data_IF_888846827486
#
_entry.id   IF_888846827486
#
_cell.length_a   1.000
_cell.length_b   1.000
_cell.length_c   1.000
_cell.angle_alpha   90.00
_cell.angle_beta   90.00
_cell.angle_gamma   90.00
#
_symmetry.space_group_name_H-M   'P 1'
#
loop_
_entity.id
_entity.type
_entity.pdbx_description
1 polymer ?
#
# COMPACT_ATOMS: atom_id res chain seq x y z
N UNK A 1 40.86 20.75 3.09
CA UNK A 1 40.73 19.12 2.16
C UNK A 1 39.75 19.79 1.64
N UNK A 2 39.79 19.86 0.25
CA UNK A 2 38.45 20.03 -0.67
C UNK A 2 37.56 19.37 -0.72
N UNK A 3 36.14 19.19 -0.25
CA UNK A 3 34.98 18.80 -0.74
C UNK A 3 34.80 18.79 -2.10
N UNK A 4 35.49 17.64 -3.12
CA UNK A 4 35.03 17.83 -4.32
C UNK A 4 33.81 17.08 -4.13
N UNK A 5 32.86 17.78 -4.65
CA UNK A 5 31.42 17.44 -4.86
C UNK A 5 31.47 16.95 -6.29
N UNK A 6 31.35 15.53 -6.22
CA UNK A 6 30.92 14.35 -7.14
C UNK A 6 29.39 14.99 -7.24
N UNK A 7 28.83 15.34 -8.56
CA UNK A 7 27.19 15.70 -8.66
C UNK A 7 26.86 14.46 -9.36
N UNK A 8 26.55 13.66 -7.80
CA UNK A 8 25.26 12.81 -8.31
C UNK A 8 24.51 12.69 -9.65
N UNK A 9 24.68 12.43 -10.36
CA UNK A 9 24.35 12.43 -12.12
C UNK A 9 22.68 12.09 -11.80
N UNK A 10 22.44 11.44 -10.44
CA UNK A 10 21.08 10.77 -10.68
C UNK A 10 19.92 11.57 -10.10
N UNK A 11 18.69 11.85 -10.90
CA UNK A 11 17.63 12.11 -10.30
C UNK A 11 17.16 11.19 -10.15
N UNK A 12 16.59 10.80 -8.39
CA UNK A 12 15.53 9.92 -7.64
C UNK A 12 15.80 9.69 -6.48
N UNK A 13 15.19 8.45 -5.72
CA UNK A 13 15.85 8.24 -4.37
C UNK A 13 16.83 6.88 -4.74
N UNK A 14 17.28 7.11 -3.59
CA UNK A 14 18.96 6.40 -3.27
C UNK A 14 18.70 5.61 -1.97
N UNK A 15 18.61 4.93 -0.89
CA UNK A 15 18.68 4.41 0.52
C UNK A 15 20.86 3.85 -0.25
N UNK A 16 21.46 4.54 1.06
CA UNK A 16 22.42 4.24 1.35
C UNK A 16 22.86 3.71 2.00
N UNK A 17 22.73 3.82 3.73
CA UNK A 17 22.99 3.02 4.43
C UNK A 17 22.07 2.93 5.54
N UNK A 18 21.92 1.87 6.89
CA UNK A 18 21.60 2.04 8.00
C UNK A 18 22.20 1.60 9.21
N UNK A 19 22.95 2.28 10.02
CA UNK A 19 23.40 2.21 11.53
C UNK A 19 22.23 1.70 12.24
N UNK A 20 21.93 0.72 12.95
CA UNK A 20 20.93 0.32 14.26
C UNK A 20 21.96 -0.68 14.95
N UNK A 21 21.64 0.15 16.41
CA UNK A 21 22.07 -0.21 17.60
C UNK A 21 21.58 -0.40 18.62
N UNK A 22 21.44 -1.39 19.06
CA UNK A 22 20.11 -2.36 20.06
C UNK A 22 18.90 -2.12 19.85
N UNK A 23 18.51 -2.41 18.34
CA UNK A 23 17.20 -2.23 18.05
C UNK A 23 16.76 -3.88 18.68
N UNK A 24 15.34 -3.33 19.11
CA UNK A 24 14.16 -5.02 19.48
C UNK A 24 14.15 -5.88 18.34
N UNK A 25 13.52 -5.18 17.59
CA UNK A 25 13.42 -5.73 16.20
C UNK A 25 14.63 -7.01 15.20
N UNK A 26 15.86 -6.20 15.75
CA UNK A 26 16.84 -7.05 15.28
C UNK A 26 17.50 -7.63 16.54
N UNK A 27 17.35 -8.36 17.18
CA UNK A 27 17.61 -8.54 18.73
C UNK A 27 18.42 -8.08 19.27
N UNK A 28 18.49 -6.41 19.73
CA UNK A 28 19.99 -5.59 20.23
C UNK A 28 21.27 -5.99 19.65
N UNK A 29 21.23 -6.39 18.55
CA UNK A 29 22.21 -6.17 18.14
C UNK A 29 22.99 -5.32 17.31
N UNK A 30 24.27 -4.66 17.07
CA UNK A 30 24.74 -3.27 16.55
C UNK A 30 24.71 -4.25 15.22
N UNK A 31 23.90 -3.61 13.80
CA UNK A 31 24.32 -4.00 12.92
C UNK A 31 24.24 -2.84 11.35
N UNK A 32 25.12 -2.80 10.78
CA UNK A 32 25.38 -1.61 9.86
C UNK A 32 25.23 -2.42 8.08
N UNK A 33 24.21 -1.75 7.89
CA UNK A 33 24.01 -2.28 6.56
C UNK A 33 24.04 -0.77 5.16
N UNK A 34 25.20 -1.15 4.41
CA UNK A 34 25.16 -0.61 3.39
C UNK A 34 24.25 -1.05 2.30
N UNK A 35 23.84 -0.14 1.62
CA UNK A 35 22.65 -0.62 0.72
C UNK A 35 23.48 -0.10 -0.49
N UNK A 36 24.54 0.42 -0.65
CA UNK A 36 25.14 0.76 -1.92
C UNK A 36 26.55 0.32 -2.03
N UNK A 37 27.07 0.24 -3.48
CA UNK A 37 28.85 -0.53 -3.43
C UNK A 37 29.10 1.02 -3.76
N UNK A 38 30.18 1.44 -3.14
CA UNK A 38 31.13 2.59 -3.01
C UNK A 38 31.52 2.91 -4.84
N UNK A 39 31.97 1.70 -5.27
CA UNK A 39 32.35 1.91 -6.75
C UNK A 39 31.11 2.18 -7.35
N UNK A 40 29.70 2.05 -7.02
CA UNK A 40 28.68 2.33 -8.60
C UNK A 40 28.30 3.45 -8.72
N UNK A 41 28.43 3.89 -9.86
CA UNK A 41 28.47 4.68 -10.53
C UNK A 41 27.17 4.99 -11.27
N UNK A 42 26.47 4.19 -10.95
CA UNK A 42 25.01 4.04 -11.69
C UNK A 42 24.03 5.47 -11.50
N UNK A 43 24.49 5.59 -12.94
CA UNK A 43 22.95 6.93 -13.44
C UNK A 43 21.52 6.68 -13.68
N UNK A 44 21.47 5.07 -12.91
CA UNK A 44 19.98 4.47 -13.74
C UNK A 44 19.52 4.03 -12.46
N UNK A 45 18.30 3.65 -12.04
CA UNK A 45 17.25 2.88 -11.39
C UNK A 45 18.24 1.98 -11.02
N UNK A 46 18.51 2.48 -9.30
CA UNK A 46 18.95 1.30 -8.22
C UNK A 46 18.29 0.52 -8.49
N UNK A 47 18.70 -0.70 -8.25
CA UNK A 47 17.76 -2.05 -7.17
C UNK A 47 18.81 -2.76 -6.59
N UNK A 48 18.38 -2.76 -5.22
CA UNK A 48 18.81 -3.45 -4.46
C UNK A 48 17.91 -5.00 -3.87
N UNK A 49 18.87 -6.24 -4.44
CA UNK A 49 18.84 -7.21 -3.30
C UNK A 49 18.87 -8.24 -2.11
N UNK A 50 17.91 -8.39 -1.58
CA UNK A 50 18.43 -8.79 0.30
C UNK A 50 18.45 -9.74 -0.04
N UNK A 51 18.75 -11.26 0.07
CA UNK A 51 18.88 -12.59 -0.13
C UNK A 51 18.89 -13.16 1.78
N UNK A 52 18.28 -13.93 1.92
CA UNK A 52 18.93 -14.76 3.25
C UNK A 52 17.79 -15.41 3.59
N UNK A 53 17.82 -16.77 4.86
CA UNK A 53 17.38 -17.79 5.15
C UNK A 53 15.35 -17.20 5.82
N UNK A 54 14.81 -18.07 5.56
CA UNK A 54 13.64 -17.28 6.44
C UNK A 54 13.74 -17.09 8.08
N UNK A 55 13.32 -15.93 8.18
CA UNK A 55 13.34 -15.40 9.85
C UNK A 55 14.68 -15.01 9.74
N UNK A 56 15.42 -14.80 9.50
CA UNK A 56 16.45 -13.18 9.59
C UNK A 56 16.25 -11.70 9.62
N UNK A 57 15.45 -11.85 9.80
CA UNK A 57 14.54 -10.26 9.87
C UNK A 57 14.60 -9.44 8.37
N UNK A 58 14.95 -9.61 7.46
CA UNK A 58 14.63 -8.92 6.22
C UNK A 58 13.04 -8.38 6.12
N UNK A 59 12.15 -8.77 6.26
CA UNK A 59 10.70 -7.61 6.60
C UNK A 59 11.09 -7.09 7.68
N UNK A 60 11.64 -7.23 8.90
CA UNK A 60 11.82 -6.30 9.92
C UNK A 60 12.64 -5.25 9.10
N UNK A 61 14.02 -5.36 8.28
CA UNK A 61 14.79 -3.96 7.86
C UNK A 61 13.67 -2.87 7.19
N UNK A 62 13.30 -3.92 6.54
CA UNK A 62 12.25 -3.01 5.47
C UNK A 62 11.28 -1.69 6.54
N UNK A 63 10.28 -2.51 7.28
CA UNK A 63 9.87 -1.90 8.57
C UNK A 63 10.61 -1.59 9.23
N UNK A 64 11.31 -1.05 9.58
CA UNK A 64 12.39 -0.26 10.58
C UNK A 64 12.82 1.17 9.69
N UNK A 65 12.97 0.92 8.38
CA UNK A 65 13.13 2.28 7.70
C UNK A 65 11.84 2.63 6.88
N UNK A 66 11.38 2.17 6.63
CA UNK A 66 9.59 2.12 6.59
C UNK A 66 9.17 3.38 7.97
N UNK A 67 9.44 3.01 9.26
CA UNK A 67 8.92 3.45 10.49
C UNK A 67 9.98 4.68 10.65
N UNK A 68 11.03 5.12 10.47
CA UNK A 68 12.25 5.98 10.37
C UNK A 68 11.75 6.93 9.43
N UNK A 69 11.26 6.78 8.28
CA UNK A 69 11.28 7.35 7.06
C UNK A 69 9.46 7.94 7.57
N UNK A 70 8.72 7.55 7.82
CA UNK A 70 7.11 8.21 8.00
C UNK A 70 7.84 8.89 9.92
N UNK A 71 8.45 8.34 10.81
CA UNK A 71 8.64 9.71 11.75
C UNK A 71 9.41 10.69 11.63
N UNK A 72 10.14 10.62 10.49
CA UNK A 72 10.82 11.90 9.96
C UNK A 72 9.61 12.80 9.28
N UNK A 73 8.85 11.94 8.61
CA UNK A 73 7.83 12.91 7.90
C UNK A 73 6.95 13.24 8.52
N UNK A 74 6.24 12.47 10.10
CA UNK A 74 5.79 13.22 11.11
C UNK A 74 6.52 14.81 11.84
N UNK A 75 7.82 14.20 12.04
CA UNK A 75 8.91 15.68 12.78
C UNK A 75 8.71 17.23 12.10
N UNK A 76 8.66 16.48 10.26
CA UNK A 76 8.75 17.63 9.12
C UNK A 76 7.29 18.25 9.00
N UNK A 77 6.11 17.87 9.89
CA UNK A 77 4.89 18.48 10.07
C UNK A 77 4.77 18.88 11.72
N UNK A 78 5.67 18.62 12.51
CA UNK A 78 5.84 19.41 13.99
C UNK A 78 5.20 18.78 14.58
N UNK A 79 4.85 17.29 14.43
CA UNK A 79 4.57 16.39 15.36
C UNK A 79 5.29 15.86 16.15
N UNK A 80 5.15 15.45 17.55
CA UNK A 80 6.44 14.53 18.25
C UNK A 80 6.84 13.65 17.90
N UNK A 81 8.44 13.09 18.32
CA UNK A 81 8.16 11.77 17.73
C UNK A 81 7.76 10.39 18.30
N UNK A 82 7.13 9.85 17.81
CA UNK A 82 6.43 8.56 17.55
C UNK A 82 7.60 7.41 18.71
N UNK A 83 8.55 7.49 18.63
CA UNK A 83 9.85 6.48 19.11
C UNK A 83 9.31 5.01 18.84
N UNK A 84 8.81 4.74 17.45
CA UNK A 84 7.90 3.66 16.53
C UNK A 84 9.56 2.80 16.55
N UNK A 85 10.63 3.06 16.24
CA UNK A 85 11.99 2.47 16.24
C UNK A 85 12.46 3.01 17.17
N UNK A 86 13.01 1.61 18.20
CA UNK A 86 13.33 1.75 19.52
C UNK A 86 15.31 1.34 19.13
N UNK A 87 16.26 2.13 20.30
CA UNK A 87 17.60 1.85 20.13
C UNK A 87 17.93 3.69 19.38
N UNK A 88 19.46 3.12 18.72
CA UNK A 88 19.82 4.24 18.14
C UNK A 88 20.00 3.77 16.60
N UNK A 89 20.25 5.00 15.57
CA UNK A 89 19.97 4.75 14.39
C UNK A 89 20.69 5.82 14.15
N UNK A 90 20.96 5.78 12.76
CA UNK A 90 21.19 6.46 11.37
C UNK A 90 21.08 5.76 10.12
N UNK A 91 20.11 6.50 9.66
CA UNK A 91 19.34 6.31 8.40
C UNK A 91 20.07 7.58 7.31
N UNK A 92 20.47 6.87 6.27
CA UNK A 92 21.14 7.87 5.39
C UNK A 92 20.66 7.48 4.02
N UNK A 93 19.86 8.41 3.37
CA UNK A 93 19.32 8.27 2.09
C UNK A 93 19.56 9.22 0.77
N UNK A 94 19.58 9.58 -0.35
CA UNK A 94 19.42 10.69 -0.96
C UNK A 94 18.05 10.77 -1.93
N UNK A 95 17.89 12.09 -1.96
CA UNK A 95 16.80 12.42 -2.60
C UNK A 95 17.13 13.17 -3.70
N UNK A 96 17.39 13.37 -5.43
CA UNK A 96 17.53 14.28 -6.12
C UNK A 96 18.96 14.65 -6.39
N UNK A 97 19.83 13.63 -5.71
CA UNK A 97 21.58 14.12 -5.44
C UNK A 97 21.57 14.78 -3.96
N UNK A 98 20.80 15.31 -3.34
CA UNK A 98 21.03 15.32 -1.80
C UNK A 98 21.23 14.35 -1.37
N UNK A 99 22.36 14.31 -0.13
CA UNK A 99 21.77 13.62 0.71
C UNK A 99 21.69 13.76 2.39
N UNK A 100 20.90 13.02 2.34
CA UNK A 100 20.10 13.33 3.73
C UNK A 100 20.09 12.53 5.00
N UNK A 101 20.70 12.74 6.35
CA UNK A 101 20.77 12.02 7.22
C UNK A 101 19.67 11.90 8.47
N UNK A 102 19.31 11.20 8.64
CA UNK A 102 18.32 11.34 9.77
C UNK A 102 18.72 9.91 10.92
N UNK A 103 19.36 10.29 12.06
CA UNK A 103 19.84 10.07 13.04
C UNK A 103 19.95 10.29 14.35
N UNK A 104 20.13 9.56 15.61
CA UNK A 104 20.16 9.85 16.94
C UNK A 104 21.55 9.34 17.50
N UNK A 105 21.86 8.73 16.53
CA UNK A 105 23.56 8.34 17.45
C UNK A 105 24.78 9.89 16.82
N UNK A 106 24.87 10.58 17.82
CA UNK A 106 26.21 11.24 17.63
C UNK A 106 27.13 11.10 17.70
N UNK A 107 28.18 11.59 16.34
CA UNK A 107 29.73 10.96 16.09
C UNK A 107 30.31 11.29 17.13
N UNK A 108 31.44 10.65 17.60
CA UNK A 108 31.81 10.43 18.42
C UNK A 108 33.27 11.74 18.30
N UNK A 109 32.50 13.21 19.45
CA UNK A 109 33.31 13.92 19.15
C UNK A 109 32.30 15.87 19.91
N UNK A 110 31.22 15.03 19.85
CA UNK A 110 29.79 15.81 20.86
C UNK A 110 29.71 14.97 21.96
N UNK A 111 30.58 13.99 22.62
CA UNK A 111 30.15 13.71 24.15
C UNK A 111 30.30 14.68 24.93
N UNK A 112 28.54 15.32 25.49
CA UNK A 112 28.25 15.37 26.76
C UNK A 112 27.98 14.68 27.77
N UNK A 113 29.15 15.37 28.68
CA UNK A 113 29.71 14.32 29.83
C UNK A 113 28.46 14.45 30.42
N UNK A 114 26.85 13.27 30.49
CA UNK A 114 26.46 13.22 31.58
C UNK A 114 25.99 11.48 31.37
N UNK A 115 26.25 10.74 32.55
CA UNK A 115 26.40 9.31 32.76
C UNK A 115 24.78 9.34 33.67
N UNK A 116 23.50 9.44 32.63
CA UNK A 116 22.38 8.86 33.22
C UNK A 116 21.99 7.56 32.33
N UNK A 117 21.52 6.53 32.51
CA UNK A 117 20.47 5.84 32.39
C UNK A 117 20.08 5.63 30.67
N UNK A 118 20.23 5.15 29.87
CA UNK A 118 19.70 4.56 28.83
C UNK A 118 17.90 4.93 28.45
N UNK A 119 17.41 5.90 29.13
CA UNK A 119 15.95 6.02 29.65
C UNK A 119 15.16 7.31 28.04
N UNK A 120 14.97 6.29 27.00
CA UNK A 120 14.55 7.31 25.88
C UNK A 120 15.77 8.04 24.95
N UNK A 121 16.09 7.67 23.86
CA UNK A 121 17.30 7.30 22.93
C UNK A 121 17.28 8.95 22.78
N UNK A 122 18.54 9.48 22.29
CA UNK A 122 19.35 10.61 22.38
C UNK A 122 18.31 11.49 21.25
N UNK A 123 17.99 13.06 21.44
CA UNK A 123 16.86 13.32 20.46
C UNK A 123 18.16 13.25 18.84
N UNK A 124 17.01 13.02 17.74
CA UNK A 124 16.91 12.90 16.75
C UNK A 124 17.61 14.13 15.79
N UNK A 125 17.94 14.49 14.80
CA UNK A 125 18.66 15.01 14.22
C UNK A 125 18.69 14.91 12.50
N UNK A 126 18.71 15.99 11.56
CA UNK A 126 18.91 15.78 10.64
C UNK A 126 19.78 16.59 9.49
N UNK A 127 21.15 15.74 9.15
CA UNK A 127 21.48 16.41 7.87
C UNK A 127 21.13 16.53 6.66
N UNK A 128 21.66 17.86 5.86
CA UNK A 128 21.48 17.53 4.36
C UNK A 128 23.22 17.82 3.94
N UNK A 129 23.75 17.00 3.31
CA UNK A 129 24.89 17.15 2.69
C UNK A 129 26.14 17.37 4.26
N UNK A 130 25.86 16.77 4.98
CA UNK A 130 26.64 16.99 6.57
C UNK A 130 26.48 17.73 7.24
N UNK A 131 25.28 18.85 6.72
CA UNK A 131 25.33 20.07 7.56
C UNK A 131 23.72 19.58 8.13
N UNK A 132 24.05 20.55 9.59
CA UNK A 132 22.64 20.19 9.79
C UNK A 132 21.28 21.33 9.72
N UNK A 133 20.19 20.37 9.42
CA UNK A 133 18.54 21.25 8.68
C UNK A 133 17.63 20.86 10.02
N UNK A 134 16.58 21.61 9.67
CA UNK A 134 15.62 21.63 10.49
C UNK A 134 14.73 20.46 9.64
N UNK A 135 13.86 19.37 10.29
CA UNK A 135 12.96 18.46 10.25
C UNK A 135 11.89 19.20 8.96
N UNK A 136 11.41 20.38 8.91
CA UNK A 136 10.36 20.63 7.77
C UNK A 136 11.32 20.63 6.47
N UNK A 137 12.53 20.91 6.33
CA UNK A 137 13.12 20.94 5.13
C UNK A 137 13.83 19.52 4.78
N UNK A 138 12.92 18.54 5.25
CA UNK A 138 13.09 17.08 4.98
C UNK A 138 13.06 16.96 3.55
N UNK A 139 13.45 15.87 2.73
CA UNK A 139 12.83 15.03 1.46
C UNK A 139 12.35 13.94 1.23
N UNK A 140 11.65 13.61 0.75
CA UNK A 140 10.79 12.15 0.54
C UNK A 140 11.13 11.66 -1.19
N UNK A 141 11.03 10.70 -1.02
CA UNK A 141 10.81 10.26 -2.35
C UNK A 141 8.94 10.57 -2.83
N UNK A 142 8.77 10.38 -3.81
CA UNK A 142 7.50 10.42 -4.28
C UNK A 142 6.25 9.49 -4.13
N UNK A 143 6.70 8.49 -3.88
CA UNK A 143 5.91 6.79 -3.54
C UNK A 143 6.67 6.01 -3.15
N UNK A 144 6.68 5.48 -1.72
CA UNK A 144 6.80 4.11 -1.40
C UNK A 144 5.87 3.45 -1.24
N UNK A 145 6.10 2.03 -2.01
CA UNK A 145 5.16 1.16 -2.24
C UNK A 145 5.46 -0.43 -1.76
N UNK A 146 4.87 -0.58 -0.43
CA UNK A 146 5.33 -2.13 -0.41
C UNK A 146 4.36 -3.05 -0.35
N UNK A 147 5.34 -3.75 -1.20
CA UNK A 147 4.35 -5.03 -2.44
C UNK A 147 4.28 -6.26 -1.19
N UNK A 148 3.66 -6.95 -0.41
CA UNK A 148 3.82 -8.14 0.02
C UNK A 148 2.58 -8.97 0.18
N UNK A 149 2.76 -10.19 -0.97
CA UNK A 149 1.87 -11.50 -0.70
C UNK A 149 1.75 -12.48 0.25
N UNK A 150 2.99 -12.03 1.36
CA UNK A 150 3.56 -13.42 2.34
C UNK A 150 2.91 -12.49 3.52
N UNK A 151 2.21 -13.65 3.88
CA UNK A 151 1.52 -13.06 5.68
C UNK A 151 2.42 -12.52 6.47
N UNK A 152 4.00 -13.43 6.36
CA UNK A 152 4.77 -13.67 8.09
C UNK A 152 5.75 -12.03 7.43
N UNK A 153 5.46 -11.24 6.23
CA UNK A 153 6.02 -10.10 5.65
C UNK A 153 5.57 -9.02 7.01
N UNK A 154 6.55 -8.29 7.57
CA UNK A 154 6.68 -7.28 8.52
C UNK A 154 6.41 -5.79 8.38
N UNK A 155 5.56 -5.64 6.77
CA UNK A 155 5.65 -4.73 6.21
C UNK A 155 4.86 -3.60 7.34
N UNK A 156 4.82 -2.34 8.17
CA UNK A 156 4.09 -1.40 8.41
C UNK A 156 2.65 -1.15 7.64
N UNK A 157 1.53 -1.39 8.37
CA UNK A 157 0.23 -0.66 7.83
C UNK A 157 -0.34 0.48 9.27
N UNK A 158 -0.22 1.64 8.47
CA UNK A 158 -0.74 3.16 9.00
C UNK A 158 -2.04 2.84 8.94
N UNK A 159 -2.83 3.42 9.86
CA UNK A 159 -4.32 3.58 10.19
C UNK A 159 -4.44 4.91 9.70
N UNK A 160 -5.25 5.55 8.85
CA UNK A 160 -6.20 6.87 8.76
C UNK A 160 -6.13 7.75 10.44
N UNK A 161 -6.07 8.84 10.15
CA UNK A 161 -5.37 9.61 11.13
C UNK A 161 -6.63 10.88 10.70
N UNK A 162 -7.01 11.37 11.69
CA UNK A 162 -7.53 12.73 12.15
C UNK A 162 -6.85 13.79 11.47
N UNK A 163 -7.12 14.60 10.81
CA UNK A 163 -6.35 16.39 10.73
C UNK A 163 -6.95 17.16 11.44
N UNK A 164 -6.46 18.51 11.35
CA UNK A 164 -7.20 19.89 12.24
C UNK A 164 -8.80 20.09 11.89
N UNK A 165 -9.03 19.32 10.57
CA UNK A 165 -10.30 19.37 10.72
C UNK A 165 -11.57 18.39 10.85
N UNK A 166 -10.63 17.03 11.12
CA UNK A 166 -11.22 15.98 11.65
C UNK A 166 -11.37 15.13 10.66
N UNK A 167 -11.44 15.38 9.76
CA UNK A 167 -11.69 14.08 8.42
C UNK A 167 -10.14 13.54 9.01
N UNK A 168 -10.57 12.09 8.12
CA UNK A 168 -10.08 11.25 7.68
C UNK A 168 -8.65 11.28 6.91
N UNK A 169 -7.41 11.51 7.23
CA UNK A 169 -6.24 11.50 5.70
C UNK A 169 -5.34 10.26 6.29
N UNK A 170 -4.56 9.90 5.30
CA UNK A 170 -3.50 8.82 4.85
C UNK A 170 -2.27 9.42 6.44
N UNK A 171 -2.11 8.85 7.64
CA UNK A 171 -0.98 8.91 8.20
C UNK A 171 0.24 9.18 7.94
N UNK A 172 0.72 7.96 6.40
CA UNK A 172 1.49 8.82 5.72
C UNK A 172 1.24 8.76 4.40
N UNK A 173 1.41 9.54 3.82
CA UNK A 173 0.25 10.21 2.31
C UNK A 173 1.44 9.36 1.14
N UNK A 174 2.73 9.41 1.38
CA UNK A 174 3.57 8.74 0.37
C UNK A 174 3.94 7.22 0.29
N UNK A 175 3.21 6.65 1.83
CA UNK A 175 3.56 4.87 1.49
C UNK A 175 2.03 4.57 1.25
N UNK A 176 1.99 3.37 0.33
CA UNK A 176 1.26 2.52 0.17
C UNK A 176 1.49 1.30 0.36
N UNK A 177 0.91 0.74 0.97
CA UNK A 177 0.77 -0.57 1.30
C UNK A 177 -0.10 -2.45 0.62
N UNK A 178 0.65 -2.17 -0.26
CA UNK A 178 0.23 -3.26 -1.59
C UNK A 178 0.16 -4.81 -0.71
N UNK A 179 -0.41 -5.38 0.29
CA UNK A 179 -0.06 -6.65 0.58
C UNK A 179 -1.20 -6.90 1.40
N UNK A 180 -1.33 -8.27 1.63
CA UNK A 180 -3.00 -9.45 2.44
C UNK A 180 -3.18 -8.58 3.47
N UNK A 181 -2.69 -7.71 4.09
CA UNK A 181 -3.08 -7.27 5.37
C UNK A 181 -4.36 -5.47 4.69
N UNK A 182 -6.06 -6.21 5.28
CA UNK A 182 -6.74 -4.97 5.30
C UNK A 182 -6.81 -3.95 6.67
N UNK A 183 -6.47 -4.84 7.81
CA UNK A 183 -6.17 -4.18 8.47
C UNK A 183 -5.07 -4.52 9.77
N UNK A 184 -4.93 -4.30 10.57
CA UNK A 184 -3.55 -4.80 11.30
C UNK A 184 -3.55 -5.95 11.56
N UNK A 185 -4.67 -6.31 11.98
CA UNK A 185 -4.56 -7.30 12.65
C UNK A 185 -5.48 -8.96 11.53
N UNK A 186 -5.48 -8.27 10.37
CA UNK A 186 -6.42 -9.40 9.75
C UNK A 186 -6.12 -9.10 8.01
N UNK A 187 -5.54 -10.12 7.83
CA UNK A 187 -4.97 -10.38 6.65
C UNK A 187 -5.84 -11.45 5.35
N UNK A 188 -6.20 -11.16 4.32
CA UNK A 188 -6.56 -12.11 3.54
C UNK A 188 -6.32 -11.68 1.81
N UNK A 189 -6.21 -13.20 1.32
CA UNK A 189 -5.54 -13.27 -0.65
C UNK A 189 -6.75 -12.55 -1.16
N UNK A 190 -7.89 -12.57 -0.61
CA UNK A 190 -9.24 -12.26 -1.41
C UNK A 190 -8.79 -10.29 -1.73
N UNK A 191 -8.44 -9.57 -0.11
CA UNK A 191 -8.43 -8.33 -0.35
C UNK A 191 -7.01 -7.88 -1.02
N UNK A 192 -6.15 -8.54 -1.42
CA UNK A 192 -5.17 -8.24 -2.29
C UNK A 192 -5.29 -8.86 -3.56
N UNK A 193 -6.14 -9.56 -4.41
CA UNK A 193 -6.72 -9.63 -5.44
C UNK A 193 -7.78 -8.29 -5.37
N UNK A 194 -8.42 -8.30 -4.62
CA UNK A 194 -9.63 -6.67 -4.63
C UNK A 194 -8.40 -5.92 -4.86
N UNK A 195 -7.65 -5.29 -4.35
CA UNK A 195 -7.01 -4.02 -4.09
C UNK A 195 -6.02 -4.15 -5.59
N UNK A 196 -5.42 -5.44 -6.35
CA UNK A 196 -5.35 -5.41 -7.67
C UNK A 196 -6.16 -5.15 -8.75
N UNK A 197 -7.39 -5.05 -8.90
CA UNK A 197 -7.93 -5.36 -9.31
C UNK A 197 -8.34 -4.03 -9.68
N UNK A 198 -8.71 -3.32 -8.29
CA UNK A 198 -9.38 -1.82 -8.09
C UNK A 198 -8.15 -0.99 -8.69
N UNK A 199 -6.92 -1.10 -8.59
CA UNK A 199 -5.86 -0.47 -9.37
C UNK A 199 -5.47 -0.46 -10.28
N UNK A 200 -5.48 -1.39 -11.00
CA UNK A 200 -5.94 -1.94 -12.38
C UNK A 200 -6.78 -1.07 -13.11
N UNK A 201 -8.01 -1.57 -12.61
CA UNK A 201 -9.47 -0.74 -12.94
C UNK A 201 -8.78 0.92 -13.02
N UNK A 202 -8.61 1.90 -11.79
CA UNK A 202 -8.45 2.59 -11.91
C UNK A 202 -7.28 3.54 -13.19
N UNK A 203 -6.40 2.67 -13.68
CA UNK A 203 -5.33 2.61 -14.61
C UNK A 203 -6.05 2.87 -15.44
N UNK A 204 -7.30 2.27 -15.99
CA UNK A 204 -8.19 2.25 -17.22
C UNK A 204 -8.95 3.63 -17.31
N UNK A 205 -9.87 3.82 -16.25
CA UNK A 205 -10.37 4.78 -16.14
C UNK A 205 -10.37 6.07 -16.16
N UNK A 206 -8.96 6.69 -15.90
CA UNK A 206 -8.31 7.77 -16.09
C UNK A 206 -8.46 7.43 -17.53
N UNK A 207 -9.00 8.81 -17.95
CA UNK A 207 -9.24 8.91 -19.43
C UNK A 207 -8.16 8.82 -20.78
N UNK A 208 -6.81 9.37 -20.37
CA UNK A 208 -5.75 8.93 -20.71
C UNK A 208 -5.83 7.51 -21.60
N UNK A 209 -5.95 6.57 -20.88
CA UNK A 209 -5.51 5.31 -20.49
C UNK A 209 -4.98 4.49 -21.86
N UNK A 210 -4.51 4.93 -22.76
CA UNK A 210 -4.46 4.82 -24.48
C UNK A 210 -3.24 5.49 -24.47
N UNK A 211 -3.12 6.90 -23.42
CA UNK A 211 -2.19 7.65 -23.45
C UNK A 211 -0.64 7.24 -22.23
N UNK A 212 -1.74 6.64 -20.98
CA UNK A 212 -1.16 6.24 -19.88
C UNK A 212 0.28 5.71 -19.70
N UNK A 213 0.78 4.96 -20.65
CA UNK A 213 1.73 3.86 -21.06
C UNK A 213 1.19 2.27 -20.46
N UNK A 214 -0.05 2.17 -19.57
CA UNK A 214 0.09 1.25 -18.45
C UNK A 214 -0.40 -0.31 -19.68
N UNK A 215 -1.32 0.12 -20.66
CA UNK A 215 -1.83 -0.61 -21.17
C UNK A 215 -0.73 -1.66 -22.12
N UNK A 216 0.62 -0.58 -22.73
CA UNK A 216 1.25 -0.94 -23.56
C UNK A 216 2.36 -1.41 -22.67
N UNK A 217 2.50 -1.10 -21.51
CA UNK A 217 3.75 -2.00 -20.95
C UNK A 217 3.09 -3.29 -20.18
N UNK A 218 2.02 -3.13 -19.84
CA UNK A 218 0.88 -4.82 -19.62
C UNK A 218 1.47 -5.66 -21.10
N UNK A 219 1.13 -5.41 -22.16
CA UNK A 219 1.15 -5.53 -23.17
C UNK A 219 2.88 -6.20 -23.61
N UNK A 220 3.47 -5.38 -23.47
CA UNK A 220 4.94 -5.78 -23.29
C UNK A 220 5.64 -7.02 -22.43
N UNK A 221 5.03 -6.69 -21.30
CA UNK A 221 4.94 -7.71 -19.97
C UNK A 221 4.72 -8.99 -20.65
N UNK A 222 3.26 -8.83 -20.79
CA UNK A 222 3.12 -10.23 -21.17
C UNK A 222 3.68 -11.10 -22.49
N UNK A 223 4.24 -10.21 -23.53
CA UNK A 223 4.86 -10.36 -24.40
C UNK A 223 5.95 -10.52 -24.36
N UNK A 224 6.69 -10.73 -23.45
CA UNK A 224 7.52 -10.79 -23.08
C UNK A 224 8.42 -12.07 -22.05
N UNK A 225 6.94 -12.41 -21.30
CA UNK A 225 6.30 -13.54 -20.56
C UNK A 225 5.81 -14.72 -21.70
N UNK A 226 5.82 -14.88 -23.06
CA UNK A 226 5.24 -14.89 -23.70
C UNK A 226 3.79 -16.19 -23.15
N UNK A 227 2.46 -14.88 -22.64
CA UNK A 227 1.41 -14.55 -22.31
C UNK A 227 0.65 -14.06 -23.04
N UNK A 228 -0.56 -14.93 -23.24
CA UNK A 228 -1.51 -14.55 -24.28
C UNK A 228 -2.01 -12.85 -23.53
N UNK A 229 -2.23 -11.54 -24.73
CA UNK A 229 -2.37 -10.37 -24.16
C UNK A 229 -3.93 -10.35 -23.88
N UNK A 230 -4.13 -10.98 -22.61
CA UNK A 230 -5.74 -10.84 -21.97
C UNK A 230 -5.09 -10.70 -20.30
N UNK A 231 -6.15 -9.83 -20.00
CA UNK A 231 -6.44 -10.20 -18.61
C UNK A 231 -7.77 -10.02 -18.02
N UNK A 232 -8.03 -11.33 -18.01
CA UNK A 232 -9.74 -11.54 -17.64
C UNK A 232 -9.87 -11.48 -16.13
N UNK A 233 -11.05 -10.85 -15.92
CA UNK A 233 -11.63 -10.20 -14.24
C UNK A 233 -12.94 -11.15 -14.38
N UNK A 234 -12.56 -12.70 -13.32
CA UNK A 234 -13.93 -13.29 -13.61
C UNK A 234 -14.97 -12.89 -12.37
N UNK A 235 -16.52 -12.24 -12.71
CA UNK A 235 -17.26 -12.40 -11.56
C UNK A 235 -18.41 -13.62 -11.42
N UNK A 236 -18.63 -14.42 -10.01
CA UNK A 236 -19.47 -15.31 -10.40
C UNK A 236 -20.72 -14.47 -9.55
N UNK A 237 -21.85 -14.85 -10.56
CA UNK A 237 -22.89 -14.20 -9.09
C UNK A 237 -23.55 -14.83 -8.34
N UNK A 238 -24.07 -14.62 -7.18
CA UNK A 238 -24.70 -15.37 -6.41
C UNK A 238 -26.25 -14.51 -6.36
N UNK A 239 -27.06 -15.54 -5.67
CA UNK A 239 -28.63 -15.39 -5.82
C UNK A 239 -29.48 -15.25 -7.62
N UNK A 240 -28.24 -15.48 -8.53
CA UNK A 240 -28.81 -15.95 -9.63
C UNK A 240 -30.44 -15.77 -10.18
N UNK A 241 -30.88 -16.38 -9.51
CA UNK A 241 -32.63 -16.61 -9.61
C UNK A 241 -33.17 -15.41 -9.03
N UNK A 242 -32.66 -14.68 -8.41
CA UNK A 242 -33.58 -13.11 -7.65
C UNK A 242 -32.84 -11.60 -8.14
N UNK A 243 -31.52 -11.78 -8.35
CA UNK A 243 -31.13 -10.56 -9.08
C UNK A 243 -30.78 -10.40 -10.35
N UNK A 244 -30.58 -11.61 -11.45
CA UNK A 244 -30.62 -11.79 -12.44
C UNK A 244 -31.22 -12.32 -13.49
N UNK A 245 -32.56 -11.66 -13.41
CA UNK A 245 -33.83 -12.05 -14.33
C UNK A 245 -34.23 -11.31 -15.63
N UNK A 246 -33.65 -10.07 -15.51
CA UNK A 246 -33.86 -9.15 -16.59
C UNK A 246 -34.65 -8.06 -16.28
N UNK A 247 -35.54 -8.23 -14.99
CA UNK A 247 -36.42 -7.00 -14.69
C UNK A 247 -36.27 -6.54 -13.09
N UNK A 248 -34.99 -6.75 -12.65
CA UNK A 248 -34.50 -6.12 -11.29
C UNK A 248 -34.65 -4.80 -11.23
N UNK A 249 -35.72 -4.37 -10.27
CA UNK A 249 -36.02 -3.05 -9.95
C UNK A 249 -35.48 -2.50 -8.27
N UNK A 250 -35.35 -1.23 -8.25
CA UNK A 250 -35.00 -1.04 -6.48
C UNK A 250 -36.00 -1.57 -5.38
N UNK A 251 -36.90 -1.99 -5.56
CA UNK A 251 -38.42 -2.01 -5.50
C UNK A 251 -38.31 -3.64 -4.79
N UNK A 252 -37.54 -4.20 -6.14
CA UNK A 252 -37.80 -5.69 -6.04
C UNK A 252 -35.99 -5.75 -5.30
N UNK A 253 -34.96 -4.92 -4.74
CA UNK A 253 -34.17 -5.23 -4.00
C UNK A 253 -34.67 -4.85 -2.33
N UNK A 254 -35.00 -4.30 -2.46
CA UNK A 254 -36.13 -4.18 -0.79
C UNK A 254 -36.74 -4.57 -0.92
N UNK A 255 -37.79 -5.82 -1.50
CA UNK A 255 -38.61 -6.71 -1.07
C UNK A 255 -38.05 -7.84 -0.91
N UNK A 256 -36.01 -7.61 -1.04
CA UNK A 256 -35.40 -9.47 -0.70
C UNK A 256 -34.69 -8.96 0.57
N UNK A 257 -34.32 -7.43 0.89
CA UNK A 257 -33.66 -7.39 2.00
C UNK A 257 -34.41 -7.22 3.16
N UNK A 258 -35.54 -6.17 3.14
CA UNK A 258 -36.08 -6.03 4.03
C UNK A 258 -36.91 -7.07 5.14
N UNK A 259 -37.32 -8.28 4.79
CA UNK A 259 -37.14 -9.33 5.52
C UNK A 259 -36.29 -9.84 6.46
N UNK A 260 -34.98 -9.81 5.53
CA UNK A 260 -33.98 -9.85 6.42
C UNK A 260 -33.66 -8.97 7.29
N UNK A 261 -33.54 -8.25 7.34
CA UNK A 261 -33.25 -6.49 8.14
C UNK A 261 -34.30 -6.87 9.21
N UNK A 262 -35.74 -7.37 9.32
CA UNK A 262 -36.33 -7.32 10.00
C UNK A 262 -36.22 -8.93 11.12
N UNK A 263 -35.56 -9.91 10.41
CA UNK A 263 -35.13 -11.38 11.34
C UNK A 263 -34.22 -10.61 11.48
N UNK A 264 -33.04 -9.89 11.31
CA UNK A 264 -31.60 -9.45 12.21
C UNK A 264 -31.44 -7.96 12.44
N UNK A 265 -32.27 -7.51 13.31
CA UNK A 265 -32.75 -6.17 13.96
C UNK A 265 -31.16 -5.85 14.65
N UNK A 266 -30.49 -6.48 15.07
CA UNK A 266 -29.32 -6.36 16.10
C UNK A 266 -27.77 -6.14 14.99
N UNK A 267 -26.75 -4.67 15.40
CA UNK A 267 -25.66 -4.90 14.99
C UNK A 267 -24.85 -6.36 15.20
N UNK A 268 -24.97 -7.16 16.45
CA UNK A 268 -24.45 -7.85 16.63
C UNK A 268 -24.69 -9.35 15.67
N UNK A 269 -25.57 -9.35 15.08
CA UNK A 269 -26.38 -10.48 13.94
C UNK A 269 -25.44 -10.68 12.90
N UNK A 270 -25.60 -11.50 12.54
CA UNK A 270 -24.18 -11.73 11.24
C UNK A 270 -25.58 -12.13 10.09
N UNK A 271 -25.85 -11.04 9.61
CA UNK A 271 -27.16 -11.30 8.59
C UNK A 271 -26.53 -11.95 7.12
N UNK A 272 -27.20 -13.25 6.79
CA UNK A 272 -26.76 -13.89 5.79
C UNK A 272 -27.21 -12.67 4.27
N UNK A 273 -25.78 -12.87 3.56
CA UNK A 273 -25.55 -12.62 2.38
C UNK A 273 -25.69 -10.98 2.20
N UNK A 274 -24.72 -10.04 2.50
CA UNK A 274 -24.06 -8.52 2.30
C UNK A 274 -25.32 -7.84 2.57
N UNK A 275 -26.37 -7.85 3.50
CA UNK A 275 -27.60 -6.72 4.28
C UNK A 275 -26.72 -5.47 4.53
N UNK A 276 -25.61 -5.70 5.54
CA UNK A 276 -25.09 -4.72 5.54
C UNK A 276 -24.59 -3.57 4.50
N UNK A 277 -24.09 -4.15 3.41
CA UNK A 277 -23.72 -3.36 2.27
C UNK A 277 -24.93 -2.49 1.59
N UNK A 278 -25.80 -3.24 1.73
CA UNK A 278 -27.41 -2.63 0.78
C UNK A 278 -27.77 -1.54 1.83
N UNK A 279 -28.15 -2.03 3.38
CA UNK A 279 -28.80 -1.38 4.44
C UNK A 279 -27.03 0.40 4.13
N UNK A 280 -25.90 0.51 3.79
CA UNK A 280 -25.15 1.84 3.22
C UNK A 280 -25.92 2.55 2.02
N UNK A 281 -26.17 1.63 1.39
CA UNK A 281 -26.81 2.36 -0.37
C UNK A 281 -28.07 2.52 -0.27
N UNK A 282 -29.18 2.55 0.45
CA UNK A 282 -30.40 1.83 0.50
C UNK A 282 -31.18 3.22 0.06
N UNK A 283 -30.71 4.26 1.18
CA UNK A 283 -31.04 5.90 0.66
C UNK A 283 -30.66 6.36 -0.60
N UNK A 284 -29.57 5.95 -1.45
CA UNK A 284 -29.10 6.39 -2.69
C UNK A 284 -30.24 5.91 -3.58
N UNK A 285 -31.30 5.84 -4.13
CA UNK A 285 -31.93 5.49 -5.01
C UNK A 285 -31.24 5.81 -6.35
N UNK A 286 -30.53 6.67 -6.46
CA UNK A 286 -29.84 6.88 -8.04
C UNK A 286 -29.18 5.83 -8.14
N UNK A 287 -27.94 5.23 -7.57
CA UNK A 287 -27.22 4.46 -7.19
C UNK A 287 -28.13 3.07 -7.13
N UNK A 288 -29.28 2.56 -6.40
CA UNK A 288 -29.50 1.29 -6.40
C UNK A 288 -30.10 1.12 -8.01
N UNK A 289 -30.73 2.09 -8.78
CA UNK A 289 -31.21 2.28 -10.12
C UNK A 289 -30.05 1.84 -11.04
N UNK A 290 -28.76 2.33 -11.06
CA UNK A 290 -27.97 2.53 -11.97
C UNK A 290 -27.25 0.80 -11.74
N UNK A 291 -27.08 0.01 -10.06
CA UNK A 291 -27.06 -1.55 -10.12
C UNK A 291 -27.93 -2.22 -10.69
N UNK A 292 -29.25 -1.91 -10.59
CA UNK A 292 -30.64 -2.42 -11.05
C UNK A 292 -30.23 -2.65 -12.46
N UNK A 293 -30.24 -1.14 -13.47
CA UNK A 293 -30.10 -1.32 -14.66
C UNK A 293 -28.67 -2.29 -15.28
N UNK A 294 -28.02 -1.98 -14.84
CA UNK A 294 -26.38 -2.78 -14.74
C UNK A 294 -26.72 -4.21 -14.58
N UNK A 295 -27.47 -4.36 -13.68
CA UNK A 295 -27.78 -6.24 -13.41
C UNK A 295 -28.95 -6.96 -14.88
N UNK A 296 -29.73 -5.79 -14.84
CA UNK A 296 -30.49 -6.63 -16.39
C UNK A 296 -29.38 -6.35 -17.46
N UNK A 297 -28.87 -5.37 -17.56
CA UNK A 297 -28.05 -5.45 -18.74
C UNK A 297 -27.48 -6.48 -19.20
N UNK A 298 -26.92 -7.12 -17.98
CA UNK A 298 -26.04 -7.78 -18.17
C UNK A 298 -26.65 -9.43 -18.66
N UNK A 299 -27.75 -9.99 -17.85
CA UNK A 299 -29.36 -10.72 -18.45
C UNK A 299 -29.64 -10.33 -20.09
N UNK A 300 -30.15 -9.47 -20.34
CA UNK A 300 -30.18 -8.87 -21.66
C UNK A 300 -29.52 -8.53 -22.81
N UNK A 301 -27.99 -8.14 -22.70
CA UNK A 301 -27.01 -8.78 -23.68
C UNK A 301 -26.71 -9.79 -23.56
N UNK A 302 -26.75 -11.39 -22.46
CA UNK A 302 -26.68 -12.72 -23.22
C UNK A 302 -24.69 -12.51 -22.31
N UNK A 303 -24.32 -11.47 -21.13
CA UNK A 303 -23.26 -11.51 -20.40
C UNK A 303 -22.92 -12.39 -19.56
N UNK A 304 -23.96 -13.43 -19.37
CA UNK A 304 -23.85 -14.61 -18.27
C UNK A 304 -23.81 -15.82 -18.86
N UNK A 305 -22.48 -16.12 -18.50
CA UNK A 305 -22.15 -17.47 -19.34
C UNK A 305 -22.22 -18.58 -17.95
N UNK A 306 -22.96 -19.66 -18.30
CA UNK A 306 -23.46 -20.79 -17.97
C UNK A 306 -21.86 -21.92 -17.54
N UNK A 307 -21.87 -21.94 -16.37
CA UNK A 307 -20.76 -22.78 -15.88
C UNK A 307 -20.94 -24.24 -16.47
N UNK A 308 -19.96 -25.06 -16.80
CA UNK A 308 -20.33 -26.15 -17.22
C UNK A 308 -21.04 -27.33 -16.41
N UNK A 309 -21.16 -27.21 -15.10
CA UNK A 309 -21.35 -27.94 -14.12
C UNK A 309 -23.33 -27.83 -13.63
N UNK A 310 -23.93 -29.15 -14.61
CA UNK A 310 -25.09 -29.36 -14.78
C UNK A 310 -26.28 -28.61 -13.95
N UNK A 311 -26.32 -28.09 -12.34
CA UNK A 311 -27.52 -28.11 -11.24
C UNK A 311 -27.07 -26.71 -10.77
N UNK A 312 -25.82 -26.04 -11.60
CA UNK A 312 -25.53 -25.04 -10.75
C UNK A 312 -25.98 -23.82 -11.58
N UNK A 313 -26.66 -22.80 -10.66
CA UNK A 313 -27.18 -21.67 -10.78
C UNK A 313 -26.65 -20.45 -11.00
N UNK A 314 -25.55 -20.70 -10.49
CA UNK A 314 -24.08 -19.45 -10.72
C UNK A 314 -23.85 -19.12 -12.11
N UNK A 315 -23.68 -18.01 -12.62
CA UNK A 315 -23.30 -17.64 -13.91
C UNK A 315 -22.08 -16.70 -13.21
N UNK A 316 -20.92 -17.05 -14.07
CA UNK A 316 -19.66 -16.29 -14.31
C UNK A 316 -19.85 -14.99 -15.46
N UNK A 317 -19.65 -13.57 -15.15
CA UNK A 317 -19.05 -12.66 -16.02
C UNK A 317 -17.82 -12.30 -16.33
N UNK A 318 -17.45 -12.28 -17.54
CA UNK A 318 -15.82 -12.06 -17.95
C UNK A 318 -15.74 -10.70 -18.21
N UNK A 319 -14.94 -9.78 -17.81
CA UNK A 319 -14.20 -8.71 -18.28
C UNK A 319 -12.78 -8.95 -18.67
N UNK A 320 -12.50 -8.59 -20.21
CA UNK A 320 -11.08 -8.43 -20.77
C UNK A 320 -11.18 -6.79 -20.31
N UNK A 321 -9.94 -6.68 -19.93
CA UNK A 321 -9.23 -5.04 -19.18
C UNK A 321 -8.34 -4.45 -20.77
N UNK A 322 -7.84 -5.60 -21.29
CA UNK A 322 -6.90 -5.05 -22.86
C UNK A 322 -7.71 -4.56 -23.54
N UNK A 323 -9.02 -5.71 -24.34
CA UNK A 323 -9.43 -5.80 -25.01
C UNK A 323 -11.17 -5.56 -24.29
N UNK A 324 -11.50 -4.09 -24.47
CA UNK A 324 -13.20 -3.77 -23.44
C UNK A 324 -13.72 -3.98 -24.76
N UNK A 325 -14.59 -5.42 -24.26
CA UNK A 325 -15.45 -5.45 -25.86
C UNK A 325 -16.86 -4.24 -25.34
#
# INVERSE_FOLDING_TARGET
MSYIKEIHKYEGFKLLSLDLRGNSLMGKSNLYYSFVDENDKQDIIYTTVIIGANGTGKSNLFRIIIELLKELNDLSRGKSRSYNVDGNFNLKFSVNGDIFEYANIVSEGESNENNNEPEKGNPAFLLRNGEKIDFELAQFPIAIVANSIMLTDKFPFFRKEKDENGEQVEAFPRYKYLGVRNIPQSASTRAYVRRTVEFIVEQFEKKDSNKSGFISALKRATDFLELDNSIDIYYYTSNNAKFFRGDLTPEGLDAYFEPIREKYPKPEDNPPFKLNQYLKIKEDRKLLQSICDFCNKLVNEDKLEKLPYKYSSIRKITYNLIEPS
#
